data_IF_679821978757
#
_entry.id   IF_679821978757
#
_cell.length_a   1.000
_cell.length_b   1.000
_cell.length_c   1.000
_cell.angle_alpha   90.00
_cell.angle_beta   90.00
_cell.angle_gamma   90.00
#
_symmetry.space_group_name_H-M   'P 1'
#
loop_
_entity.id
_entity.type
_entity.pdbx_description
1 polymer ?
#
# COMPACT_ATOMS: atom_id res chain seq x y z
N UNK A 1 20.23 -44.11 8.21
CA UNK A 1 19.05 -44.33 6.61
C UNK A 1 17.71 -44.05 7.13
N UNK A 2 17.04 -44.95 8.21
CA UNK A 2 15.63 -45.27 8.37
C UNK A 2 14.75 -43.99 9.13
N UNK A 3 15.58 -43.10 9.63
CA UNK A 3 15.13 -41.65 10.76
C UNK A 3 15.05 -41.08 9.14
N UNK A 4 15.95 -40.82 8.40
CA UNK A 4 16.31 -39.83 7.25
C UNK A 4 15.09 -40.44 6.03
N UNK A 5 14.96 -41.96 5.86
CA UNK A 5 13.79 -42.31 4.98
C UNK A 5 12.35 -42.02 5.54
N UNK A 6 12.09 -41.70 7.11
CA UNK A 6 10.79 -41.33 7.53
C UNK A 6 10.52 -40.30 7.49
N UNK A 7 11.69 -39.58 7.72
CA UNK A 7 11.55 -37.68 7.29
C UNK A 7 11.27 -37.35 5.65
N UNK A 8 12.06 -37.71 5.01
CA UNK A 8 11.59 -38.22 3.50
C UNK A 8 10.11 -38.49 3.21
N UNK A 9 9.31 -39.59 3.53
CA UNK A 9 8.72 -39.87 3.34
C UNK A 9 7.38 -38.90 4.06
N UNK A 10 7.33 -37.90 5.23
CA UNK A 10 6.84 -36.99 6.05
C UNK A 10 6.99 -35.37 4.96
N UNK A 11 8.21 -35.38 4.25
CA UNK A 11 8.31 -34.49 3.14
C UNK A 11 7.05 -34.56 2.09
N UNK A 12 6.31 -35.25 1.09
CA UNK A 12 5.69 -35.67 0.30
C UNK A 12 4.09 -35.04 0.71
N UNK A 13 3.58 -35.57 1.91
CA UNK A 13 2.71 -34.98 2.25
C UNK A 13 2.48 -33.30 2.24
N UNK A 14 3.82 -32.74 3.14
CA UNK A 14 4.15 -31.93 3.71
C UNK A 14 4.36 -31.01 2.17
N UNK A 15 5.02 -31.02 1.59
CA UNK A 15 4.97 -30.14 0.10
C UNK A 15 3.78 -29.94 -0.42
N UNK A 16 2.51 -31.14 -0.76
CA UNK A 16 1.62 -31.46 -1.18
C UNK A 16 0.83 -30.24 -0.18
N UNK A 17 0.56 -30.52 1.10
CA UNK A 17 0.16 -29.63 1.90
C UNK A 17 0.20 -27.99 1.15
N UNK A 18 1.82 -27.71 1.32
CA UNK A 18 1.95 -26.27 1.23
C UNK A 18 1.44 -25.87 0.12
N UNK A 19 1.89 -26.54 -1.00
CA UNK A 19 1.20 -26.60 -2.64
C UNK A 19 -0.10 -26.17 -2.85
N UNK A 20 -0.90 -26.83 -1.95
CA UNK A 20 -2.11 -26.87 -1.89
C UNK A 20 -3.20 -25.69 -1.18
N UNK A 21 -2.31 -25.25 -0.26
CA UNK A 21 -2.81 -24.00 0.47
C UNK A 21 -2.67 -22.77 -0.22
N UNK A 22 -1.34 -22.59 -1.37
CA UNK A 22 -0.90 -21.74 -1.88
C UNK A 22 -1.85 -21.74 -3.61
N UNK A 23 -2.24 -23.14 -4.22
CA UNK A 23 -3.54 -23.02 -4.94
C UNK A 23 -5.13 -22.58 -4.24
N UNK A 24 -5.46 -22.82 -3.15
CA UNK A 24 -6.40 -22.48 -2.29
C UNK A 24 -6.56 -20.92 -2.12
N UNK A 25 -5.59 -20.41 -2.13
CA UNK A 25 -5.42 -19.02 -2.10
C UNK A 25 -6.02 -18.48 -3.52
N UNK A 26 -5.12 -19.06 -4.60
CA UNK A 26 -5.52 -18.13 -5.54
C UNK A 26 -6.88 -18.82 -6.45
N UNK A 27 -7.09 -19.92 -6.31
CA UNK A 27 -8.63 -20.09 -6.24
C UNK A 27 -9.92 -19.18 -5.73
N UNK A 28 -9.55 -18.74 -4.34
CA UNK A 28 -10.06 -18.06 -3.75
C UNK A 28 -10.18 -16.75 -4.40
N UNK A 29 -9.33 -16.18 -4.41
CA UNK A 29 -9.04 -14.91 -5.33
C UNK A 29 -9.60 -14.59 -6.34
N UNK A 30 -9.86 -16.12 -7.24
CA UNK A 30 -10.18 -16.18 -9.04
C UNK A 30 -11.97 -16.14 -8.52
N UNK A 31 -12.23 -16.69 -7.45
CA UNK A 31 -13.88 -16.65 -7.03
C UNK A 31 -14.42 -15.35 -6.57
N UNK A 32 -13.10 -14.71 -5.65
CA UNK A 32 -13.86 -13.34 -5.43
C UNK A 32 -14.01 -12.20 -6.95
N UNK A 33 -12.94 -12.32 -7.56
CA UNK A 33 -13.15 -11.55 -8.76
C UNK A 33 -14.42 -11.85 -9.91
N UNK A 34 -14.27 -13.33 -9.87
CA UNK A 34 -15.71 -13.92 -10.82
C UNK A 34 -16.68 -12.84 -10.09
N UNK A 35 -17.31 -13.50 -9.12
CA UNK A 35 -18.52 -12.22 -8.30
C UNK A 35 -18.86 -10.87 -8.14
N UNK A 36 -17.27 -10.39 -7.90
CA UNK A 36 -17.36 -9.12 -8.08
C UNK A 36 -17.16 -8.26 -9.50
N UNK A 37 -16.67 -9.08 -10.42
CA UNK A 37 -16.93 -8.49 -11.66
C UNK A 37 -18.07 -8.75 -12.37
N UNK A 38 -18.97 -9.56 -12.11
CA UNK A 38 -19.96 -10.25 -12.46
C UNK A 38 -21.34 -9.46 -11.64
N UNK A 39 -21.33 -9.51 -10.51
CA UNK A 39 -22.06 -8.01 -9.89
C UNK A 39 -22.00 -6.27 -10.26
N UNK A 40 -20.88 -5.81 -10.39
CA UNK A 40 -20.14 -4.59 -10.96
C UNK A 40 -20.73 -4.86 -12.33
N UNK A 41 -20.10 -5.08 -13.44
CA UNK A 41 -20.36 -5.11 -14.43
C UNK A 41 -22.36 -5.26 -14.65
N UNK A 42 -22.59 -6.20 -14.38
CA UNK A 42 -24.10 -6.42 -14.58
C UNK A 42 -24.93 -5.02 -13.88
N UNK A 43 -24.31 -4.02 -12.84
CA UNK A 43 -24.99 -2.94 -12.20
C UNK A 43 -24.57 -1.55 -13.63
N UNK A 44 -23.27 -1.86 -13.81
CA UNK A 44 -22.80 -0.84 -14.81
C UNK A 44 -23.61 -1.04 -16.41
N UNK A 45 -23.66 -2.02 -17.23
CA UNK A 45 -24.78 -2.24 -17.85
C UNK A 45 -25.99 -2.19 -17.55
N UNK A 46 -26.34 -2.03 -16.81
CA UNK A 46 -28.08 -1.52 -16.50
C UNK A 46 -28.38 -0.34 -16.40
N UNK A 47 -29.67 -0.03 -17.51
CA UNK A 47 -30.53 1.25 -17.21
C UNK A 47 -29.25 2.14 -18.06
N UNK A 48 -28.42 2.01 -18.60
CA UNK A 48 -27.67 2.73 -18.95
C UNK A 48 -26.15 3.49 -18.12
N UNK A 49 -26.08 3.16 -17.01
CA UNK A 49 -25.52 3.37 -16.26
C UNK A 49 -24.08 3.61 -16.69
N UNK A 50 -23.32 2.86 -17.85
CA UNK A 50 -22.23 3.20 -18.99
C UNK A 50 -22.00 4.57 -19.18
N UNK A 51 -23.36 5.27 -19.50
CA UNK A 51 -23.17 6.36 -21.06
C UNK A 51 -23.22 7.30 -19.56
N UNK A 52 -24.15 7.34 -18.61
CA UNK A 52 -24.38 8.21 -17.67
C UNK A 52 -23.18 8.39 -16.61
N UNK A 53 -22.30 7.35 -16.29
CA UNK A 53 -21.20 7.78 -15.70
C UNK A 53 -19.82 8.38 -16.68
N UNK A 54 -20.12 7.79 -18.36
CA UNK A 54 -19.00 8.32 -18.53
C UNK A 54 -19.33 9.86 -19.52
N UNK A 55 -20.31 10.09 -19.26
CA UNK A 55 -20.99 11.56 -19.94
C UNK A 55 -21.23 12.52 -18.96
N UNK A 56 -22.33 12.06 -17.75
CA UNK A 56 -22.81 12.88 -16.87
C UNK A 56 -22.30 13.33 -15.56
N UNK A 57 -21.50 12.06 -15.08
CA UNK A 57 -21.02 12.12 -13.54
C UNK A 57 -18.88 12.22 -13.36
N UNK A 58 -18.77 13.02 -13.05
CA UNK A 58 -17.31 13.07 -13.12
C UNK A 58 -16.37 12.51 -12.06
N UNK A 59 -17.14 11.96 -11.30
CA UNK A 59 -16.81 11.54 -9.67
C UNK A 59 -16.04 10.52 -10.07
N UNK A 60 -16.06 9.50 -10.49
CA UNK A 60 -15.21 8.13 -11.20
C UNK A 60 -14.41 8.34 -11.87
N UNK A 61 -13.36 9.08 -12.02
CA UNK A 61 -12.39 9.07 -13.45
C UNK A 61 -11.96 7.65 -13.54
N UNK A 62 -11.93 7.31 -14.72
CA UNK A 62 -11.22 5.89 -15.48
C UNK A 62 -12.29 4.54 -14.63
N UNK A 63 -13.64 4.45 -14.50
CA UNK A 63 -14.31 3.55 -13.99
C UNK A 63 -14.25 2.34 -14.45
N UNK A 64 -13.37 1.96 -16.15
CA UNK A 64 -12.76 1.07 -16.83
C UNK A 64 -11.57 -0.04 -16.47
N UNK A 65 -11.09 1.12 -15.58
CA UNK A 65 -9.81 0.07 -14.79
C UNK A 65 -10.21 -0.15 -13.26
N UNK A 66 -11.41 0.79 -12.71
CA UNK A 66 -11.88 0.14 -11.71
C UNK A 66 -12.64 -1.12 -11.65
N UNK A 67 -13.66 -0.94 -12.61
CA UNK A 67 -14.57 -2.54 -13.26
C UNK A 67 -13.42 -3.63 -13.28
N UNK A 68 -11.84 -3.61 -13.56
CA UNK A 68 -11.33 -4.55 -14.18
C UNK A 68 -10.12 -4.93 -13.56
N UNK A 69 -8.93 -3.61 -13.28
CA UNK A 69 -7.68 -3.86 -12.77
C UNK A 69 -7.71 -3.70 -10.95
N UNK A 70 -8.23 -2.70 -10.72
CA UNK A 70 -8.46 -2.37 -9.19
C UNK A 70 -9.65 -3.97 -8.44
N UNK A 71 -10.97 -4.39 -8.93
CA UNK A 71 -11.19 -5.65 -8.17
C UNK A 71 -10.22 -6.67 -8.71
N UNK A 72 -9.16 -6.79 -9.54
CA UNK A 72 -8.49 -7.89 -9.36
C UNK A 72 -7.26 -7.60 -8.45
N UNK A 73 -7.04 -6.69 -8.39
CA UNK A 73 -5.76 -6.34 -7.36
C UNK A 73 -6.40 -6.68 -5.66
N UNK A 74 -7.34 -6.26 -5.81
CA UNK A 74 -8.86 -6.45 -4.64
C UNK A 74 -8.60 -7.66 -4.38
N UNK A 75 -9.34 -8.76 -4.73
CA UNK A 75 -9.35 -10.55 -4.81
C UNK A 75 -8.15 -10.55 -4.61
N UNK A 76 -6.68 -10.40 -5.36
CA UNK A 76 -5.33 -10.92 -4.82
C UNK A 76 -5.22 -10.52 -3.52
N UNK A 77 -5.60 -9.05 -3.04
CA UNK A 77 -4.60 -8.55 -2.06
C UNK A 77 -5.33 -9.54 -0.53
N UNK A 78 -6.79 -9.67 -0.90
CA UNK A 78 -7.94 -10.08 -0.16
C UNK A 78 -6.89 -11.76 0.48
N UNK A 79 -7.15 -12.22 -1.12
CA UNK A 79 -6.77 -14.18 -0.14
C UNK A 79 -5.50 -14.18 -0.07
N UNK A 80 -4.46 -13.29 -0.38
CA UNK A 80 -3.45 -13.64 0.05
C UNK A 80 -2.78 -13.21 1.77
N UNK A 81 -3.95 -11.43 1.79
CA UNK A 81 -3.32 -11.28 3.48
C UNK A 81 -4.22 -12.03 4.30
N UNK A 82 -5.38 -13.51 4.10
CA UNK A 82 -5.63 -14.78 4.63
C UNK A 82 -4.45 -15.39 5.07
N UNK A 83 -3.54 -15.73 4.25
CA UNK A 83 -2.62 -16.69 4.73
C UNK A 83 -1.00 -16.18 5.05
N UNK A 84 -1.42 -14.40 4.98
CA UNK A 84 -0.01 -13.70 5.14
C UNK A 84 0.00 -13.43 6.86
N UNK A 85 -1.85 -13.56 7.25
CA UNK A 85 -1.90 -13.16 8.31
C UNK A 85 -2.37 -14.80 9.47
N UNK A 86 -3.25 -15.54 9.15
CA UNK A 86 -3.15 -16.60 9.43
C UNK A 86 -2.23 -17.44 9.99
N UNK A 87 -1.01 -17.81 9.05
CA UNK A 87 -0.43 -18.59 9.38
C UNK A 87 0.94 -18.00 10.17
N UNK A 88 1.35 -16.65 10.24
CA UNK A 88 2.45 -16.36 11.03
C UNK A 88 1.27 -16.32 12.56
N UNK A 89 0.12 -16.09 12.55
CA UNK A 89 -0.81 -15.96 14.02
C UNK A 89 -0.72 -17.70 14.51
N UNK A 90 -0.86 -18.23 13.94
CA UNK A 90 -0.91 -19.74 13.75
C UNK A 90 0.35 -20.50 14.80
N UNK A 91 0.98 -19.64 14.02
CA UNK A 91 3.09 -20.17 14.50
C UNK A 91 3.36 -19.08 15.80
N UNK A 92 2.79 -18.44 16.09
CA UNK A 92 2.78 -17.64 17.31
C UNK A 92 1.97 -18.47 18.49
N UNK A 93 1.06 -18.88 18.24
CA UNK A 93 0.55 -19.31 19.48
C UNK A 93 1.09 -20.86 20.11
N UNK A 94 1.50 -21.35 18.62
CA UNK A 94 2.29 -22.70 18.68
C UNK A 94 3.71 -22.50 19.25
N UNK A 95 4.28 -21.77 19.07
CA UNK A 95 5.40 -21.74 19.80
C UNK A 95 5.60 -20.82 20.81
N UNK A 96 4.65 -19.85 21.10
CA UNK A 96 4.29 -19.74 22.17
C UNK A 96 4.34 -20.30 23.54
N UNK A 97 3.16 -21.72 23.05
CA UNK A 97 2.89 -22.56 23.88
C UNK A 97 3.87 -23.51 24.59
N UNK A 98 4.94 -23.63 23.66
CA UNK A 98 5.87 -24.69 23.24
C UNK A 98 6.93 -24.01 24.09
N UNK A 99 7.18 -23.01 24.11
CA UNK A 99 8.21 -22.49 24.64
C UNK A 99 7.84 -21.91 26.55
N UNK A 100 6.74 -21.35 26.53
CA UNK A 100 6.15 -21.37 27.62
C UNK A 100 6.11 -22.62 28.42
N UNK A 101 5.41 -23.90 27.95
CA UNK A 101 6.00 -25.43 28.69
C UNK A 101 7.36 -25.76 28.87
N UNK A 102 8.62 -25.05 27.86
CA UNK A 102 9.92 -25.86 27.85
C UNK A 102 10.87 -24.72 28.79
N UNK A 103 10.70 -23.53 29.21
CA UNK A 103 11.36 -22.37 29.48
C UNK A 103 11.04 -21.46 30.75
N UNK A 104 8.95 -21.69 30.77
CA UNK A 104 8.42 -20.76 31.39
C UNK A 104 7.76 -19.46 30.52
N UNK A 105 7.02 -19.31 31.22
CA UNK A 105 6.39 -17.74 30.63
C UNK A 105 7.11 -16.79 30.31
N UNK A 106 8.16 -16.07 31.30
CA UNK A 106 9.17 -15.25 30.84
C UNK A 106 9.34 -14.87 29.50
N UNK A 107 10.16 -15.99 28.91
CA UNK A 107 10.42 -15.93 27.63
C UNK A 107 9.95 -14.90 26.45
N UNK A 108 8.31 -16.19 26.71
CA UNK A 108 7.07 -15.37 25.57
C UNK A 108 7.08 -13.60 25.90
N UNK A 109 6.86 -13.48 27.04
CA UNK A 109 6.53 -11.79 27.73
C UNK A 109 7.59 -11.40 27.37
N UNK A 110 8.75 -11.47 27.60
CA UNK A 110 9.77 -10.38 27.22
C UNK A 110 10.25 -9.98 25.71
N UNK A 111 9.64 -11.53 24.77
CA UNK A 111 9.65 -11.52 23.08
C UNK A 111 8.77 -10.45 22.89
N UNK A 112 7.09 -10.82 23.41
CA UNK A 112 6.15 -9.71 22.80
C UNK A 112 6.52 -8.25 23.45
N UNK A 113 6.94 -8.21 24.63
CA UNK A 113 7.12 -6.83 25.17
C UNK A 113 8.12 -6.21 24.00
N UNK A 114 9.14 -6.53 23.59
CA UNK A 114 10.42 -6.29 22.56
C UNK A 114 9.27 -6.04 21.71
N UNK A 115 8.17 -6.41 21.00
CA UNK A 115 7.58 -6.02 19.80
C UNK A 115 6.92 -5.29 19.98
N UNK A 116 6.48 -5.01 20.91
CA UNK A 116 5.00 -3.81 21.62
C UNK A 116 6.27 -2.33 21.03
N UNK A 117 7.52 -2.31 22.09
CA UNK A 117 7.97 -1.31 21.86
C UNK A 117 8.78 -0.86 20.99
N UNK A 118 9.08 -1.97 20.28
CA UNK A 118 9.54 -2.08 18.92
C UNK A 118 8.70 -1.45 17.53
N UNK A 119 7.33 -1.87 17.77
CA UNK A 119 6.19 -1.14 17.57
C UNK A 119 5.81 0.14 17.65
N UNK A 120 6.38 0.24 19.48
CA UNK A 120 5.92 1.91 19.23
C UNK A 120 7.49 2.95 19.24
N UNK A 121 8.03 2.44 19.20
CA UNK A 121 9.12 3.26 18.44
C UNK A 121 9.13 3.74 17.11
N UNK A 122 8.69 2.45 15.87
CA UNK A 122 8.47 2.59 14.57
C UNK A 122 7.36 3.39 14.31
N UNK A 123 6.27 3.13 14.79
CA UNK A 123 5.27 4.26 15.00
C UNK A 123 5.79 5.75 15.35
N UNK A 124 6.90 6.36 16.28
CA UNK A 124 7.39 7.71 16.69
C UNK A 124 8.15 7.76 15.88
N UNK A 125 8.61 7.17 14.80
CA UNK A 125 10.19 7.83 14.10
C UNK A 125 9.47 7.56 12.74
N UNK A 126 8.00 6.81 12.14
CA UNK A 126 8.02 6.66 10.81
C UNK A 126 7.18 8.15 10.03
N UNK A 127 7.84 8.24 9.54
CA UNK A 127 7.20 9.67 8.52
C UNK A 127 5.82 9.30 7.70
N UNK A 128 4.98 10.47 7.78
CA UNK A 128 4.02 10.40 7.18
C UNK A 128 3.88 10.32 5.90
N UNK A 129 4.44 8.65 5.38
CA UNK A 129 3.73 7.91 4.21
C UNK A 129 3.33 8.52 3.11
N UNK A 130 1.49 8.45 3.63
CA UNK A 130 0.65 8.59 2.91
C UNK A 130 0.65 10.33 2.68
N UNK A 131 1.06 11.65 3.05
CA UNK A 131 0.93 13.21 2.67
C UNK A 131 1.85 12.19 1.31
N UNK A 132 3.27 11.73 1.57
CA UNK A 132 3.92 11.45 0.16
C UNK A 132 3.59 10.80 -0.61
N UNK A 133 3.71 10.01 -0.75
CA UNK A 133 2.15 9.10 -2.26
C UNK A 133 1.21 9.83 -2.14
N UNK A 134 0.36 10.65 -1.59
CA UNK A 134 -1.00 12.03 -2.26
C UNK A 134 0.02 12.77 -3.37
N UNK A 135 1.34 13.04 -3.12
CA UNK A 135 2.04 14.04 -3.80
C UNK A 135 2.65 13.32 -4.98
N UNK A 136 3.24 12.09 -4.78
CA UNK A 136 3.53 11.14 -5.77
C UNK A 136 2.39 11.07 -6.78
N UNK A 137 1.16 10.85 -6.43
CA UNK A 137 -0.14 10.71 -7.13
C UNK A 137 -0.30 11.84 -7.90
N UNK A 138 -0.30 13.33 -7.42
CA UNK A 138 -0.18 14.33 -8.07
C UNK A 138 0.33 14.71 -8.93
N UNK A 139 1.85 14.18 -8.71
CA UNK A 139 3.14 15.24 -10.14
C UNK A 139 2.74 13.86 -10.48
N UNK A 140 2.25 12.43 -11.11
CA UNK A 140 2.49 11.82 -11.78
C UNK A 140 1.06 12.11 -12.59
N UNK A 141 -0.79 12.55 -11.96
CA UNK A 141 -1.24 13.40 -12.34
C UNK A 141 -0.98 14.25 -13.06
N UNK A 142 -0.15 15.21 -12.89
CA UNK A 142 0.63 16.27 -13.55
C UNK A 142 0.80 15.90 -14.77
N UNK A 143 2.05 14.83 -14.57
CA UNK A 143 2.58 14.57 -15.88
C UNK A 143 1.58 13.69 -17.04
N UNK A 144 0.70 13.04 -16.46
CA UNK A 144 -0.35 12.45 -17.50
C UNK A 144 -1.40 13.61 -18.43
N UNK A 145 -1.56 14.24 -17.85
CA UNK A 145 -2.36 15.57 -18.09
C UNK A 145 -1.28 16.45 -19.19
N UNK A 146 0.03 16.51 -18.81
CA UNK A 146 0.86 16.97 -20.52
C UNK A 146 0.51 15.83 -21.35
N UNK A 147 0.89 14.51 -21.09
CA UNK A 147 0.39 13.89 -22.09
C UNK A 147 -1.17 13.83 -22.69
N UNK A 148 -2.10 14.36 -21.99
CA UNK A 148 -3.23 13.99 -22.60
C UNK A 148 -3.35 15.08 -23.65
N UNK A 149 -2.98 16.60 -23.14
CA UNK A 149 -2.92 17.47 -23.82
C UNK A 149 -2.52 17.62 -24.92
N UNK A 150 -1.18 16.91 -25.19
CA UNK A 150 -0.45 16.70 -25.80
C UNK A 150 -1.55 15.89 -27.33
N UNK A 151 -2.23 14.67 -26.74
CA UNK A 151 -3.14 14.04 -27.93
C UNK A 151 -4.20 15.11 -28.35
N UNK A 152 -4.53 16.21 -27.32
CA UNK A 152 -5.99 16.46 -27.51
C UNK A 152 -5.57 17.58 -29.01
N UNK A 153 -4.53 18.07 -28.03
CA UNK A 153 -3.89 19.58 -29.21
C UNK A 153 -2.64 18.66 -30.19
N UNK A 154 -2.50 18.39 -30.77
CA UNK A 154 -1.77 16.81 -32.14
C UNK A 154 -1.53 17.73 -32.99
N UNK A 155 -2.35 18.24 -33.55
CA UNK A 155 -3.01 18.90 -34.99
C UNK A 155 -2.03 19.79 -34.94
N UNK A 156 -2.72 20.82 -33.92
CA UNK A 156 -1.76 22.43 -34.02
C UNK A 156 -0.37 22.12 -33.39
N UNK A 157 0.10 21.11 -33.07
CA UNK A 157 1.78 21.13 -32.42
C UNK A 157 2.36 20.17 -33.72
N UNK A 158 1.41 19.28 -34.30
CA UNK A 158 2.18 19.27 -35.77
C UNK A 158 2.28 20.35 -36.96
N UNK A 159 0.67 21.34 -36.78
CA UNK A 159 0.86 22.31 -38.08
C UNK A 159 2.11 23.47 -37.57
N UNK A 160 2.45 23.63 -35.99
CA UNK A 160 3.33 24.29 -35.89
C UNK A 160 4.78 24.01 -35.18
N UNK A 161 4.88 23.20 -35.80
CA UNK A 161 5.90 22.25 -35.78
C UNK A 161 6.67 22.21 -34.31
N UNK A 162 5.41 21.96 -33.21
CA UNK A 162 6.05 22.48 -31.61
C UNK A 162 6.61 21.16 -31.23
N UNK A 163 7.12 20.26 -31.81
CA UNK A 163 7.54 18.98 -31.04
C UNK A 163 9.02 19.38 -30.16
N UNK A 164 9.87 20.35 -30.17
CA UNK A 164 10.93 20.26 -29.54
C UNK A 164 10.73 21.41 -28.38
N UNK A 165 9.48 21.97 -27.94
CA UNK A 165 8.70 22.64 -26.97
C UNK A 165 7.87 21.94 -26.01
N UNK A 166 7.17 20.59 -27.04
CA UNK A 166 6.22 19.99 -26.02
C UNK A 166 7.39 18.55 -25.43
N UNK A 167 8.14 18.29 -26.74
CA UNK A 167 9.44 17.46 -25.67
C UNK A 167 10.12 17.99 -24.74
N UNK A 168 10.37 19.28 -24.38
CA UNK A 168 10.68 19.64 -23.12
C UNK A 168 9.89 20.09 -22.11
N UNK A 169 8.31 20.69 -22.24
CA UNK A 169 7.87 20.63 -21.27
C UNK A 169 7.20 19.00 -20.62
N UNK A 170 7.02 18.09 -21.25
CA UNK A 170 6.69 16.68 -20.86
C UNK A 170 8.44 16.29 -19.85
N UNK A 171 9.24 16.67 -20.64
CA UNK A 171 10.66 16.32 -19.79
C UNK A 171 10.68 17.03 -18.22
N UNK A 172 10.78 18.31 -18.58
CA UNK A 172 10.12 18.52 -17.34
C UNK A 172 9.11 18.25 -15.94
N UNK A 173 8.20 18.07 -16.65
CA UNK A 173 6.74 17.24 -16.45
C UNK A 173 7.44 16.23 -15.56
N UNK A 174 8.42 14.92 -16.21
CA UNK A 174 8.78 14.04 -15.94
C UNK A 174 9.95 14.12 -15.09
N UNK A 175 11.07 15.27 -14.55
CA UNK A 175 11.88 15.60 -13.80
C UNK A 175 11.40 15.41 -12.47
N UNK A 176 10.22 16.38 -12.54
CA UNK A 176 9.33 16.53 -11.15
C UNK A 176 9.16 14.90 -10.27
N UNK A 177 8.54 14.22 -11.18
CA UNK A 177 8.30 12.91 -10.82
C UNK A 177 9.50 12.42 -10.33
N UNK A 178 10.55 12.27 -11.07
CA UNK A 178 11.48 11.58 -10.78
C UNK A 178 12.38 11.99 -9.32
N UNK A 179 12.34 13.10 -9.50
CA UNK A 179 13.12 14.21 -7.94
C UNK A 179 12.23 13.42 -6.62
N UNK A 180 11.26 13.62 -6.95
CA UNK A 180 10.21 13.38 -5.73
C UNK A 180 10.14 11.78 -5.11
N UNK A 181 10.41 10.82 -6.64
CA UNK A 181 10.49 9.65 -6.32
C UNK A 181 11.88 9.26 -5.74
N UNK A 182 13.01 10.15 -5.95
CA UNK A 182 14.15 9.97 -5.69
C UNK A 182 14.59 10.10 -4.17
N UNK A 183 13.88 11.35 -3.97
CA UNK A 183 13.69 11.49 -2.33
C UNK A 183 13.09 10.67 -1.36
N UNK A 184 11.55 10.13 -2.07
CA UNK A 184 10.97 9.28 -1.34
C UNK A 184 11.13 7.93 -1.03
N UNK A 185 12.41 7.28 -2.33
CA UNK A 185 13.32 6.14 -2.29
C UNK A 185 14.44 6.28 -1.24
N UNK A 186 14.80 7.50 -0.64
CA UNK A 186 15.92 7.70 0.58
C UNK A 186 15.11 7.40 1.40
N UNK A 187 14.61 7.87 2.15
CA UNK A 187 13.57 7.84 3.42
C UNK A 187 12.90 6.24 3.42
N UNK A 188 12.83 5.46 2.49
CA UNK A 188 12.20 4.48 2.52
C UNK A 188 13.32 3.29 2.43
N UNK A 189 14.78 3.56 2.41
CA UNK A 189 15.94 3.04 2.78
C UNK A 189 16.16 2.77 3.95
N UNK A 190 16.30 4.13 4.50
CA UNK A 190 16.49 4.68 6.13
C UNK A 190 15.14 4.32 6.68
N UNK A 191 14.13 4.13 6.91
CA UNK A 191 13.07 3.67 7.10
C UNK A 191 13.09 2.04 7.29
N UNK A 192 13.21 1.26 5.79
CA UNK A 192 13.23 0.01 5.95
C UNK A 192 14.74 -0.79 6.83
N UNK A 193 15.77 0.19 6.66
CA UNK A 193 16.93 -0.24 8.02
C UNK A 193 16.54 -0.16 9.10
N UNK A 194 15.95 0.78 10.01
CA UNK A 194 15.25 0.84 10.97
C UNK A 194 14.46 -0.27 11.51
N UNK A 195 13.36 -0.27 10.49
CA UNK A 195 12.17 -1.67 10.33
C UNK A 195 13.38 -2.77 10.81
N UNK A 196 14.14 -3.06 10.13
CA UNK A 196 14.62 -4.50 9.84
C UNK A 196 15.90 -4.30 11.55
N UNK A 197 16.20 -3.53 11.71
CA UNK A 197 17.16 -3.84 13.00
C UNK A 197 16.01 -3.97 13.89
N UNK A 198 15.04 -3.00 14.14
CA UNK A 198 14.37 -3.69 15.11
C UNK A 198 13.25 -4.81 15.04
N UNK A 199 12.88 -4.67 14.16
CA UNK A 199 12.30 -6.09 14.25
C UNK A 199 12.98 -7.84 13.99
N UNK A 200 13.49 -7.32 12.70
CA UNK A 200 14.75 -8.78 12.47
C UNK A 200 15.82 -8.87 13.25
N UNK A 201 16.70 -7.94 13.76
CA UNK A 201 18.12 -8.70 14.34
C UNK A 201 17.58 -7.94 16.17
N UNK A 202 17.00 -7.13 16.16
CA UNK A 202 16.52 -6.67 17.65
C UNK A 202 15.80 -7.97 18.59
N UNK A 203 15.10 -8.42 17.66
CA UNK A 203 14.52 -9.69 18.49
C UNK A 203 15.14 -10.81 18.43
N UNK A 204 16.03 -11.11 17.33
CA UNK A 204 17.32 -12.01 17.46
C UNK A 204 18.10 -11.95 18.50
N UNK A 205 18.63 -10.64 19.45
CA UNK A 205 19.44 -10.23 20.21
C UNK A 205 18.63 -10.70 21.76
N UNK A 206 17.40 -10.16 21.40
CA UNK A 206 16.15 -10.62 22.52
C UNK A 206 15.75 -11.91 22.71
N UNK A 207 15.74 -12.67 21.70
CA UNK A 207 15.81 -14.34 21.74
C UNK A 207 17.07 -14.96 22.08
N UNK A 208 18.27 -14.38 22.29
CA UNK A 208 19.47 -15.20 22.53
C UNK A 208 19.50 -14.66 24.03
N UNK A 209 19.32 -13.93 24.62
CA UNK A 209 19.06 -12.84 25.69
C UNK A 209 18.06 -13.79 26.45
N UNK A 210 16.96 -14.39 26.00
CA UNK A 210 16.00 -15.25 26.90
C UNK A 210 16.92 -16.75 27.21
N UNK A 211 17.14 -16.98 26.16
CA UNK A 211 17.78 -18.60 25.92
C UNK A 211 19.21 -18.44 27.21
N UNK A 212 19.78 -17.66 27.24
CA UNK A 212 20.92 -17.19 28.19
C UNK A 212 20.58 -17.19 29.84
N UNK A 213 19.10 -17.02 29.84
CA UNK A 213 19.09 -16.30 31.24
C UNK A 213 18.46 -17.78 31.62
N UNK A 214 18.31 -18.96 31.30
CA UNK A 214 18.31 -20.21 32.37
C UNK A 214 19.67 -20.68 32.51
N UNK A 215 20.53 -20.52 31.82
CA UNK A 215 21.72 -21.13 31.84
C UNK A 215 22.91 -20.17 32.47
N UNK A 216 22.72 -18.45 32.45
CA UNK A 216 23.68 -17.69 33.08
C UNK A 216 22.48 -16.60 33.79
N UNK A 217 21.64 -16.91 34.38
CA UNK A 217 20.80 -15.98 35.30
C UNK A 217 20.40 -16.59 36.59
N UNK A 218 19.55 -15.74 37.53
CA UNK A 218 19.46 -16.00 38.59
C UNK A 218 19.60 -17.69 39.47
N UNK A 219 18.38 -17.88 38.22
CA UNK A 219 17.92 -19.42 38.64
C UNK A 219 18.52 -20.54 38.24
N UNK A 220 19.77 -20.38 37.75
CA UNK A 220 21.05 -21.39 37.24
C UNK A 220 20.82 -22.52 38.00
N UNK A 221 20.98 -22.11 39.30
CA UNK A 221 21.44 -23.47 40.12
C UNK A 221 19.89 -24.55 39.88
N UNK A 222 18.69 -23.58 39.90
CA UNK A 222 17.66 -25.09 39.91
C UNK A 222 17.54 -25.43 38.53
N UNK A 223 18.01 -24.94 37.74
CA UNK A 223 18.42 -25.61 36.13
C UNK A 223 19.09 -26.75 36.12
N UNK A 224 20.46 -26.53 36.67
CA UNK A 224 21.77 -27.10 36.58
C UNK A 224 21.22 -28.71 37.44
N UNK A 225 20.38 -28.50 38.56
CA UNK A 225 20.16 -29.37 39.15
C UNK A 225 19.23 -30.16 38.72
N UNK A 226 18.67 -29.68 38.00
CA UNK A 226 17.19 -30.69 36.87
C UNK A 226 18.02 -31.33 35.82
N UNK A 227 18.86 -30.81 35.33
CA UNK A 227 19.40 -31.49 34.49
C UNK A 227 20.97 -32.23 34.55
N UNK A 228 21.20 -32.11 35.87
CA UNK A 228 22.03 -33.00 36.35
C UNK A 228 24.05 -32.42 36.04
N UNK A 229 23.72 -31.64 35.37
CA UNK A 229 24.98 -30.81 34.48
C UNK A 229 25.34 -31.69 33.61
N UNK A 230 24.67 -32.32 32.54
CA UNK A 230 25.24 -32.77 31.74
C UNK A 230 25.51 -32.13 30.27
N UNK A 231 27.02 -32.00 29.99
CA UNK A 231 26.89 -31.12 28.79
C UNK A 231 26.24 -31.32 27.37
N UNK A 232 25.96 -32.55 27.66
CA UNK A 232 25.03 -32.93 25.94
C UNK A 232 23.39 -32.51 26.26
N UNK A 233 22.99 -32.54 27.44
CA UNK A 233 21.52 -31.81 27.65
C UNK A 233 21.41 -30.39 27.51
N UNK A 234 22.22 -29.75 28.26
CA UNK A 234 22.49 -28.49 28.29
C UNK A 234 22.37 -28.24 26.57
N UNK A 235 22.95 -28.50 26.09
CA UNK A 235 23.08 -27.74 24.62
C UNK A 235 22.60 -28.17 24.00
N UNK A 236 21.69 -29.34 23.84
CA UNK A 236 20.32 -29.60 23.32
C UNK A 236 19.30 -28.58 23.60
N UNK A 237 19.23 -28.69 24.96
CA UNK A 237 18.14 -27.62 25.49
C UNK A 237 18.11 -26.32 24.80
N UNK A 238 19.51 -25.51 25.23
CA UNK A 238 19.80 -24.61 24.15
C UNK A 238 19.43 -24.39 22.92
N UNK A 239 20.13 -25.14 21.87
CA UNK A 239 19.38 -25.52 20.56
C UNK A 239 17.80 -25.27 20.54
N UNK A 240 17.31 -26.13 21.15
CA UNK A 240 16.15 -26.34 20.94
C UNK A 240 15.07 -24.99 21.41
N UNK A 241 15.30 -24.44 22.44
CA UNK A 241 14.75 -23.46 22.62
C UNK A 241 15.25 -22.26 22.01
N UNK A 242 16.59 -22.05 21.89
CA UNK A 242 16.50 -21.06 20.77
C UNK A 242 16.33 -21.66 19.64
N UNK A 243 16.04 -21.97 18.58
CA UNK A 243 15.51 -22.47 17.42
C UNK A 243 13.34 -21.97 17.89
N UNK A 244 13.36 -22.62 19.42
CA UNK A 244 11.97 -22.12 19.15
C UNK A 244 11.74 -20.42 19.29
N UNK A 245 12.33 -20.11 19.90
CA UNK A 245 12.52 -18.38 20.28
C UNK A 245 12.43 -17.58 18.79
N UNK A 246 13.59 -17.97 17.96
CA UNK A 246 14.39 -17.13 16.74
C UNK A 246 13.15 -17.38 15.94
N UNK A 247 12.00 -18.78 15.77
CA UNK A 247 10.80 -19.20 15.27
C UNK A 247 9.89 -18.15 15.65
N UNK A 248 9.71 -17.58 16.58
CA UNK A 248 9.00 -17.41 17.49
C UNK A 248 8.29 -16.32 16.84
N UNK A 249 9.70 -15.50 16.87
CA UNK A 249 10.27 -13.80 16.58
C UNK A 249 9.84 -13.68 14.95
N UNK A 250 10.48 -14.45 14.06
CA UNK A 250 10.26 -14.39 12.78
C UNK A 250 9.17 -14.35 12.46
N UNK A 251 7.90 -15.32 13.22
CA UNK A 251 6.23 -15.51 13.14
C UNK A 251 5.79 -13.74 13.26
N UNK A 252 6.08 -13.48 14.58
CA UNK A 252 5.83 -12.24 14.88
C UNK A 252 5.84 -11.17 13.98
N UNK A 253 7.44 -10.97 13.08
CA UNK A 253 7.81 -10.09 12.21
C UNK A 253 7.33 -10.08 11.24
N UNK A 254 6.75 -11.08 10.71
CA UNK A 254 5.87 -11.73 9.68
C UNK A 254 4.81 -10.82 9.83
N UNK A 255 3.58 -11.15 11.02
CA UNK A 255 3.26 -10.54 11.13
C UNK A 255 2.53 -9.01 11.28
N UNK A 256 3.64 -8.54 11.94
CA UNK A 256 4.24 -6.81 11.63
C UNK A 256 4.07 -6.45 10.54
N UNK A 257 4.82 -6.86 9.46
CA UNK A 257 5.05 -6.39 7.87
C UNK A 257 3.95 -6.98 7.36
N UNK A 258 2.84 -7.84 7.60
CA UNK A 258 1.70 -7.89 7.09
C UNK A 258 0.42 -7.05 7.07
N UNK A 259 0.82 -5.64 8.42
CA UNK A 259 0.14 -4.75 8.27
C UNK A 259 0.00 -3.77 6.81
N UNK A 260 1.04 -4.17 6.08
CA UNK A 260 1.68 -3.26 5.12
C UNK A 260 0.82 -3.50 4.20
N UNK A 261 0.73 -5.29 3.85
CA UNK A 261 -0.98 -5.92 3.22
C UNK A 261 -2.41 -5.39 3.38
N UNK A 262 -2.64 -5.41 4.37
CA UNK A 262 -3.62 -4.77 4.63
C UNK A 262 -4.20 -3.45 4.83
N UNK A 263 -3.12 -2.54 4.66
CA UNK A 263 -3.22 -1.05 4.38
C UNK A 263 -3.39 -1.00 3.32
N UNK A 264 -2.56 -2.17 1.87
CA UNK A 264 -3.22 -1.93 0.42
C UNK A 264 -4.26 -2.56 0.21
N UNK A 265 -4.70 -3.42 0.89
CA UNK A 265 -6.18 -3.84 0.73
C UNK A 265 -7.12 -3.02 1.31
N UNK A 266 -7.20 -2.10 2.07
CA UNK A 266 -8.01 -0.83 2.75
C UNK A 266 -7.66 0.10 1.21
N UNK A 267 -6.50 0.48 1.25
CA UNK A 267 -6.65 1.54 -0.14
C UNK A 267 -7.69 0.72 -1.19
N UNK A 268 -7.63 -0.03 -2.00
CA UNK A 268 -8.12 -0.73 -2.89
C UNK A 268 -9.98 -1.15 -2.51
N UNK A 269 -10.06 -1.26 -1.60
CA UNK A 269 -11.62 -1.21 -1.22
C UNK A 269 -12.06 0.08 -0.97
N UNK A 270 -11.44 0.59 -0.19
CA UNK A 270 -11.67 2.63 -0.70
C UNK A 270 -12.43 2.65 -2.04
N UNK A 271 -10.88 2.16 -3.20
CA UNK A 271 -11.79 2.31 -4.40
C UNK A 271 -12.76 1.95 -4.75
N UNK A 272 -13.12 0.74 -4.50
CA UNK A 272 -14.42 -0.44 -4.69
C UNK A 272 -15.37 0.64 -4.00
N UNK A 273 -15.18 0.56 -2.88
CA UNK A 273 -16.32 1.39 -2.22
C UNK A 273 -17.06 2.29 -2.68
N UNK A 274 -16.02 3.51 -3.59
CA UNK A 274 -16.35 4.44 -4.35
C UNK A 274 -16.94 4.56 -5.68
N UNK A 275 -16.47 2.92 -6.09
CA UNK A 275 -17.30 2.93 -7.83
C UNK A 275 -18.92 2.26 -7.16
N UNK A 276 -19.23 1.27 -5.97
CA UNK A 276 -20.49 0.94 -5.36
C UNK A 276 -21.25 2.03 -4.51
N UNK A 277 -20.53 3.36 -4.27
CA UNK A 277 -21.44 4.17 -3.85
C UNK A 277 -22.11 5.20 -4.98
N UNK A 278 -20.49 5.54 -5.92
CA UNK A 278 -21.46 6.08 -7.70
C UNK A 278 -22.62 5.72 -8.30
N UNK A 279 -22.19 4.19 -8.54
CA UNK A 279 -23.20 2.66 -9.49
C UNK A 279 -24.43 2.85 -8.28
N UNK A 280 -24.68 3.04 -7.13
CA UNK A 280 -25.45 3.60 -5.89
C UNK A 280 -26.57 4.37 -6.83
N UNK A 281 -25.88 5.35 -6.51
CA UNK A 281 -26.67 6.95 -6.68
C UNK A 281 -26.75 7.10 -8.08
N UNK A 282 -25.95 6.25 -9.47
CA UNK A 282 -26.21 6.56 -10.77
C UNK A 282 -28.35 5.51 -11.13
N UNK A 283 -28.17 4.59 -10.23
CA UNK A 283 -29.26 3.93 -10.15
C UNK A 283 -30.59 4.42 -9.54
N UNK A 284 -30.32 5.43 -8.79
CA UNK A 284 -31.08 6.17 -8.09
C UNK A 284 -31.83 7.25 -8.75
N UNK A 285 -30.70 7.67 -10.02
CA UNK A 285 -31.31 9.32 -10.82
C UNK A 285 -30.31 10.19 -10.01
N UNK A 286 -29.61 10.18 -8.66
CA UNK A 286 -28.71 11.27 -8.36
C UNK A 286 -27.62 11.46 -8.91
N UNK A 287 -27.39 12.78 -9.68
CA UNK A 287 -26.19 12.92 -10.22
C UNK A 287 -25.22 14.51 -9.28
N UNK A 288 -23.92 14.34 -9.34
CA UNK A 288 -23.28 15.03 -8.95
C UNK A 288 -23.01 15.72 -10.21
N UNK A 289 -23.34 16.38 -10.48
CA UNK A 289 -23.15 17.42 -11.66
C UNK A 289 -21.64 17.90 -11.30
N UNK A 290 -21.12 18.64 -12.06
CA UNK A 290 -19.70 19.10 -12.25
C UNK A 290 -19.75 20.49 -11.92
N UNK A 291 -19.32 20.44 -10.78
CA UNK A 291 -18.68 22.04 -10.06
C UNK A 291 -17.61 22.44 -9.79
N UNK A 292 -17.16 23.14 -11.20
CA UNK A 292 -15.78 23.56 -11.49
C UNK A 292 -15.33 24.10 -10.19
N UNK A 293 -13.91 23.40 -9.16
CA UNK A 293 -14.13 24.27 -8.05
C UNK A 293 -13.25 25.66 -8.51
N UNK A 294 -14.38 26.65 -8.49
CA UNK A 294 -14.31 28.25 -8.26
C UNK A 294 -12.99 28.25 -7.40
N UNK A 295 -11.41 28.18 -7.75
CA UNK A 295 -10.97 28.74 -6.93
C UNK A 295 -11.89 29.93 -5.60
N UNK A 296 -12.01 29.48 -4.50
CA UNK A 296 -11.80 30.40 -3.80
C UNK A 296 -10.38 31.45 -3.43
N UNK A 297 -10.47 32.09 -4.29
CA UNK A 297 -9.18 33.11 -3.74
C UNK A 297 -10.12 33.42 -2.32
N UNK A 298 -9.89 33.95 -1.46
CA UNK A 298 -10.25 34.27 0.01
C UNK A 298 -9.85 35.93 -0.26
N UNK A 299 -11.14 36.26 -0.74
CA UNK A 299 -11.53 38.12 -1.08
C UNK A 299 -11.86 38.72 0.70
N UNK A 300 -10.44 38.94 1.36
CA UNK A 300 -10.42 40.05 2.63
C UNK A 300 -10.11 41.13 1.72
N UNK A 301 -11.09 41.87 1.96
CA UNK A 301 -11.74 43.45 1.47
C UNK A 301 -11.29 44.17 0.37
N UNK A 302 -11.93 44.71 -0.09
CA UNK A 302 -12.76 45.68 -1.14
C UNK A 302 -11.99 46.64 -0.53
N UNK A 303 -11.45 47.75 -0.84
CA UNK A 303 -11.50 48.91 -0.51
C UNK A 303 -11.95 49.99 -2.00
N UNK A 304 -12.87 50.18 -1.77
CA UNK A 304 -13.90 50.88 -3.05
C UNK A 304 -12.81 51.79 -3.63
N UNK A 305 -12.73 51.58 -5.18
CA UNK A 305 -12.05 53.02 -6.11
C UNK A 305 -13.27 53.83 -6.80
N UNK A 306 -13.66 54.56 -6.20
CA UNK A 306 -14.22 55.68 -6.87
C UNK A 306 -13.52 55.97 -8.19
N UNK A 307 -14.00 55.80 -9.64
CA UNK A 307 -13.71 56.33 -10.66
C UNK A 307 -13.98 57.79 -10.84
N UNK A 308 -13.56 58.79 -10.82
CA UNK A 308 -13.55 60.27 -11.24
C UNK A 308 -14.09 59.68 -13.16
N UNK A 309 -15.80 60.86 -13.46
CA UNK A 309 -16.59 60.71 -14.20
C UNK A 309 -15.82 61.89 -15.12
N UNK A 310 -14.94 61.79 -16.26
CA UNK A 310 -15.02 62.60 -17.42
C UNK A 310 -14.91 62.18 -18.93
N UNK A 311 -15.85 63.10 -19.16
CA UNK A 311 -16.02 64.02 -20.90
C UNK A 311 -15.66 62.20 -21.77
N UNK A 312 -16.97 62.27 -22.76
CA UNK A 312 -17.23 61.30 -23.69
C UNK A 312 -16.21 62.31 -25.13
N UNK A 313 -15.45 61.56 -25.97
CA UNK A 313 -15.08 61.92 -27.00
C UNK A 313 -15.67 60.91 -28.46
N UNK A 314 -16.50 61.76 -29.36
CA UNK A 314 -16.75 60.51 -30.35
C UNK A 314 -16.18 60.28 -31.01
N UNK A 315 -16.66 58.82 -31.86
CA UNK A 315 -15.87 58.28 -32.31
C UNK A 315 -15.58 58.98 -33.68
N UNK A 316 -13.95 58.22 -34.76
CA UNK A 316 -13.37 58.33 -35.67
C UNK A 316 -14.39 58.06 -36.45
N UNK A 317 -14.44 58.46 -37.68
CA UNK A 317 -14.82 58.27 -38.88
C UNK A 317 -14.06 57.18 -39.81
N UNK A 318 -14.76 56.24 -40.44
CA UNK A 318 -13.81 55.06 -41.15
C UNK A 318 -13.14 55.84 -42.64
N UNK A 319 -11.88 55.48 -42.67
CA UNK A 319 -10.64 56.02 -43.41
C UNK A 319 -10.98 54.25 -44.70
N UNK A 320 -11.19 54.35 -45.68
CA UNK A 320 -11.13 54.02 -47.35
C UNK A 320 -9.14 53.45 -47.13
N UNK A 321 -8.92 52.22 -47.82
CA UNK A 321 -7.86 51.84 -48.19
C UNK A 321 -8.02 51.14 -49.07
N UNK A 322 -7.54 51.15 -50.42
CA UNK A 322 -7.88 50.73 -51.87
C UNK A 322 -7.53 49.27 -52.33
N UNK A 323 -8.16 48.36 -52.28
CA UNK A 323 -7.50 47.31 -52.80
C UNK A 323 -6.45 47.43 -54.25
N UNK A 324 -5.35 46.80 -53.87
CA UNK A 324 -4.65 46.64 -55.06
C UNK A 324 -4.31 44.94 -55.43
N UNK A 325 -4.80 44.30 -56.15
CA UNK A 325 -4.48 42.53 -56.39
C UNK A 325 -2.94 42.87 -57.11
N UNK A 326 -2.27 41.90 -57.36
CA UNK A 326 -1.58 40.90 -58.50
C UNK A 326 -0.92 39.49 -57.99
#
# INVERSE_FOLDING_TARGET
IRRIGTLAAYAVPASFINSYIDYLGKDVALCFRERMSEHFCSRYLDKMVFYRLSHLDVRLPNAEQRLTGDIERWSLALSSLVSNVLKPLLDIVLFTRKLSELVGIQGPIAAMGWYVLSGLAIRAVSPPFGKYTAQEQRLEGEYRAVHADIVNNAEQIAFYRGNVFEQHRVKSAFERVVAHLQHLQVRRLYMGCFDSLLVKYGAVLVGYTVVGLPVFGPNRQAYLDSVQSDPTQITQDYVRNSSLLINLAKAIGKLVVAYKDLQLLAGYTALISELQDVLADLEQGHYSAFVPKTTTSTTDTQPSIQYPESEARPPPSPSHAPLRGR
#
